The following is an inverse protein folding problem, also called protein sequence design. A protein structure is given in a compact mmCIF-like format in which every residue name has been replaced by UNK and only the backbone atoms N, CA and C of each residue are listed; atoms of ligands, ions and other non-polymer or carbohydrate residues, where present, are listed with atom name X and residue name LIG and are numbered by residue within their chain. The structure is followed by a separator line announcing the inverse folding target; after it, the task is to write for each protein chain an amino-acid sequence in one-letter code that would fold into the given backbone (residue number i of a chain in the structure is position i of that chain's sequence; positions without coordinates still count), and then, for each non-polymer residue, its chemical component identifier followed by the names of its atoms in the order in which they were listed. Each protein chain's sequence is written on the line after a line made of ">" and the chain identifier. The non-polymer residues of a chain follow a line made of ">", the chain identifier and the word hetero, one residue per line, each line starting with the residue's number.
data_IF_065572086697
#
_entry.id   IF_065572086697
#
_cell.length_a   1.000
_cell.length_b   1.000
_cell.length_c   1.000
_cell.angle_alpha   90.00
_cell.angle_beta   90.00
_cell.angle_gamma   90.00
#
_symmetry.space_group_name_H-M   'P 1'
#
loop_
_entity.id
_entity.type
_entity.pdbx_description
1 polymer ?
#
# COMPACT_ATOMS: atom_id res chain seq x y z
N UNK A 1 -0.50 -1.30 -5.54
CA UNK A 1 -1.54 -0.43 -4.91
C UNK A 1 -0.72 0.82 -4.44
N UNK A 2 -0.43 1.74 -4.35
CA UNK A 2 -0.31 2.66 -3.02
C UNK A 2 -1.60 3.67 -2.31
N UNK A 3 -1.55 3.15 -1.20
CA UNK A 3 -2.62 4.09 -0.71
C UNK A 3 -2.20 5.51 0.07
N UNK A 4 -2.67 6.21 0.02
CA UNK A 4 -2.12 7.92 0.76
C UNK A 4 -3.47 7.35 1.90
N UNK A 5 -2.23 7.31 3.48
CA UNK A 5 -3.28 7.51 4.54
C UNK A 5 -3.31 9.09 5.41
N UNK A 6 -2.87 10.13 4.94
CA UNK A 6 -3.07 11.22 5.26
C UNK A 6 -3.96 11.75 4.59
N UNK A 7 -4.95 12.33 5.28
CA UNK A 7 -6.10 13.47 4.47
C UNK A 7 -5.70 14.45 4.25
N UNK A 8 -4.72 15.22 4.86
CA UNK A 8 -4.48 16.79 4.90
C UNK A 8 -3.25 17.03 4.02
N UNK A 9 -2.43 15.48 3.10
CA UNK A 9 -1.64 15.78 2.38
C UNK A 9 -2.26 15.42 0.63
N UNK A 10 -2.32 15.76 -0.29
CA UNK A 10 -2.91 15.95 -1.71
C UNK A 10 -2.20 14.77 -2.19
N UNK A 11 -2.71 13.95 -2.49
CA UNK A 11 -2.53 12.75 -3.35
C UNK A 11 -1.76 13.49 -4.59
N UNK A 12 -1.69 14.48 -5.62
CA UNK A 12 -0.97 14.96 -6.62
C UNK A 12 0.21 15.13 -6.18
N UNK A 13 0.64 16.24 -4.19
CA UNK A 13 2.08 16.09 -4.38
C UNK A 13 2.66 14.40 -3.62
N UNK A 14 2.24 13.60 -3.48
CA UNK A 14 2.73 12.31 -3.25
C UNK A 14 3.31 11.93 -4.34
N UNK A 15 2.57 11.91 -5.63
CA UNK A 15 2.95 11.60 -6.98
C UNK A 15 3.70 12.32 -7.71
N UNK A 16 4.17 13.68 -7.07
CA UNK A 16 5.35 14.56 -8.04
C UNK A 16 6.46 14.16 -7.06
N UNK A 17 6.36 13.89 -5.72
CA UNK A 17 7.18 13.54 -4.43
C UNK A 17 8.08 12.23 -4.96
N UNK A 18 6.88 11.45 -5.22
CA UNK A 18 7.30 10.06 -6.03
C UNK A 18 8.24 10.14 -7.24
N UNK A 19 7.68 10.93 -8.11
CA UNK A 19 8.48 11.36 -9.52
C UNK A 19 9.96 11.74 -9.32
N UNK A 20 10.04 12.32 -8.26
CA UNK A 20 11.10 13.21 -7.93
C UNK A 20 12.31 12.59 -7.38
N UNK A 21 12.21 10.94 -6.84
CA UNK A 21 12.77 9.94 -6.81
C UNK A 21 13.52 8.86 -7.23
N UNK A 22 13.17 9.27 -8.93
CA UNK A 22 13.44 7.87 -9.83
C UNK A 22 12.73 6.82 -8.69
N UNK A 23 11.33 6.79 -8.88
CA UNK A 23 11.11 5.66 -8.29
C UNK A 23 9.77 5.48 -9.24
N UNK A 24 9.89 3.93 -9.47
CA UNK A 24 8.54 3.06 -10.07
C UNK A 24 7.39 3.84 -10.17
N UNK A 25 6.97 3.26 -11.17
CA UNK A 25 5.58 3.30 -11.26
C UNK A 25 4.50 2.57 -10.67
N UNK A 26 3.50 3.24 -9.55
CA UNK A 26 2.78 2.80 -8.96
C UNK A 26 0.96 3.38 -9.20
N UNK A 27 0.12 2.37 -9.10
CA UNK A 27 -1.23 2.89 -9.08
C UNK A 27 -1.87 3.49 -7.66
N UNK A 28 -2.02 4.93 -7.64
CA UNK A 28 -2.21 5.71 -6.55
C UNK A 28 -3.75 5.75 -5.79
N UNK A 29 -4.06 6.01 -4.63
CA UNK A 29 -5.46 5.69 -4.32
C UNK A 29 -4.99 6.65 -3.15
N UNK A 30 -6.33 7.30 -3.12
CA UNK A 30 -6.49 8.17 -1.67
C UNK A 30 -7.78 7.15 -0.58
N UNK A 31 -7.10 6.99 0.57
CA UNK A 31 -8.11 6.45 1.17
C UNK A 31 -9.31 7.68 1.67
N UNK A 32 -10.37 6.83 1.57
CA UNK A 32 -11.70 7.65 2.20
C UNK A 32 -11.16 8.43 3.44
N UNK A 33 -12.00 9.76 3.50
CA UNK A 33 -12.12 10.87 4.13
C UNK A 33 -12.29 10.46 5.63
N UNK A 34 -12.58 9.45 5.78
CA UNK A 34 -13.10 8.89 7.50
C UNK A 34 -11.85 7.65 7.96
N UNK A 35 -11.24 7.20 6.43
CA UNK A 35 -10.79 6.34 7.04
C UNK A 35 -10.79 5.09 6.96
N UNK A 36 -12.46 4.54 6.10
CA UNK A 36 -13.05 3.70 5.99
C UNK A 36 -12.24 2.29 5.81
N UNK A 37 -11.44 2.45 4.06
CA UNK A 37 -10.79 1.39 3.62
C UNK A 37 -9.65 0.88 4.93
N UNK A 38 -9.10 1.89 5.77
CA UNK A 38 -8.12 1.50 6.76
C UNK A 38 -8.54 0.79 7.82
N UNK A 39 -9.52 1.05 8.24
CA UNK A 39 -10.49 0.47 9.24
C UNK A 39 -10.54 -0.93 8.72
N UNK A 40 -11.32 -1.56 7.86
CA UNK A 40 -11.82 -2.20 6.97
C UNK A 40 -10.62 -3.47 6.88
N UNK A 41 -9.66 -2.96 6.24
CA UNK A 41 -8.34 -3.51 6.24
C UNK A 41 -7.51 -3.54 7.20
N UNK A 42 -7.68 -2.76 8.72
CA UNK A 42 -6.99 -3.07 9.85
C UNK A 42 -5.80 -2.56 9.98
N UNK A 43 -5.45 -1.06 9.16
CA UNK A 43 -4.26 -1.00 8.59
C UNK A 43 -4.19 0.65 10.30
N UNK A 44 -3.25 0.46 10.85
CA UNK A 44 -2.88 1.51 12.01
C UNK A 44 -1.47 2.15 12.01
N UNK A 45 -0.53 1.41 11.36
CA UNK A 45 0.83 2.03 11.26
C UNK A 45 0.84 2.37 9.60
N UNK A 46 2.06 3.13 9.49
CA UNK A 46 2.60 3.88 8.18
C UNK A 46 3.61 2.62 7.73
N UNK A 47 3.95 2.17 6.55
CA UNK A 47 4.21 1.22 5.67
C UNK A 47 3.94 -0.25 5.66
N UNK A 48 2.35 -0.61 6.73
CA UNK A 48 1.46 -1.56 6.82
C UNK A 48 1.82 -1.96 5.10
N UNK A 49 2.07 -3.80 4.88
CA UNK A 49 1.73 -4.30 3.04
C UNK A 49 1.14 -5.07 3.34
N UNK A 50 -0.01 -4.86 2.31
CA UNK A 50 -0.85 -6.37 2.35
C UNK A 50 -0.78 -6.82 1.07
N UNK A 51 -0.71 -8.34 1.13
CA UNK A 51 -0.89 -8.58 -0.05
C UNK A 51 -2.31 -9.68 -0.42
N UNK A 52 -2.83 -9.49 -1.54
CA UNK A 52 -4.36 -10.18 -1.46
C UNK A 52 -4.22 -11.21 -3.16
N UNK A 53 -4.45 -12.59 -2.57
CA UNK A 53 -4.12 -13.43 -3.80
C UNK A 53 -5.50 -13.46 -4.74
N UNK A 54 -5.48 -13.88 -5.66
CA UNK A 54 -6.54 -13.90 -6.81
C UNK A 54 -8.17 -13.87 -6.41
N UNK A 55 -8.40 -14.94 -5.52
CA UNK A 55 -9.28 -15.04 -5.24
C UNK A 55 -9.95 -14.22 -4.46
N UNK A 56 -9.46 -13.40 -3.62
CA UNK A 56 -9.44 -12.08 -2.51
C UNK A 56 -9.55 -11.93 -1.52
N UNK A 57 -8.38 -13.04 -1.06
CA UNK A 57 -8.22 -13.16 0.53
C UNK A 57 -6.64 -12.57 0.44
N UNK A 58 -6.60 -11.97 1.59
CA UNK A 58 -5.32 -11.80 2.07
C UNK A 58 -4.40 -12.94 2.33
N UNK A 59 -3.30 -13.06 1.62
CA UNK A 59 -2.14 -13.92 1.57
C UNK A 59 -1.07 -13.63 2.54
N UNK A 60 -0.71 -12.42 2.81
CA UNK A 60 0.29 -12.04 3.29
C UNK A 60 0.17 -10.75 4.19
N UNK A 61 0.26 -9.96 5.16
CA UNK A 61 0.29 -9.09 5.89
C UNK A 61 1.54 -8.67 6.77
N UNK A 62 2.08 -7.93 7.10
CA UNK A 62 2.97 -6.83 7.84
C UNK A 62 2.70 -5.66 8.11
N UNK A 63 2.77 -4.96 9.48
CA UNK A 63 2.48 -3.42 9.96
C UNK A 63 3.50 -2.44 10.19
N UNK A 64 4.50 -3.13 9.15
CA UNK A 64 5.56 -1.99 9.01
C UNK A 64 6.66 -1.95 7.75
N UNK A 65 7.32 -1.68 7.68
CA UNK A 65 8.25 -1.42 6.30
C UNK A 65 9.27 -2.79 5.47
N UNK A 66 8.09 -3.47 5.27
CA UNK A 66 9.21 -4.75 4.44
C UNK A 66 9.72 -5.01 3.53
N UNK A 67 10.98 -5.59 3.58
CA UNK A 67 12.05 -5.50 2.20
C UNK A 67 11.52 -6.22 1.50
N UNK A 68 11.92 -5.81 -0.22
CA UNK A 68 11.36 -6.40 -1.19
C UNK A 68 11.17 -7.70 -1.22
N UNK A 69 12.34 -8.40 -1.20
CA UNK A 69 12.85 -9.67 -0.95
C UNK A 69 11.81 -10.69 -0.54
N UNK A 70 11.22 -10.12 0.38
CA UNK A 70 10.06 -10.70 1.09
C UNK A 70 8.76 -10.63 0.95
N UNK A 71 8.76 -9.59 0.53
CA UNK A 71 7.02 -9.18 -0.87
C UNK A 71 7.48 -10.13 -1.84
N UNK A 72 8.25 -10.35 -2.45
CA UNK A 72 8.51 -11.12 -4.04
C UNK A 72 8.21 -12.51 -3.64
N UNK A 73 9.15 -12.82 -2.28
CA UNK A 73 8.76 -14.14 -1.85
C UNK A 73 7.50 -14.65 -1.51
N UNK A 74 6.48 -13.87 -1.36
CA UNK A 74 5.08 -13.91 -0.92
C UNK A 74 4.30 -13.90 -2.18
N UNK A 75 4.42 -12.75 -3.47
CA UNK A 75 4.07 -12.71 -4.62
C UNK A 75 4.07 -13.80 -5.36
N UNK A 76 5.13 -14.85 -5.59
CA UNK A 76 5.49 -16.00 -6.35
C UNK A 76 4.33 -16.91 -6.15
N UNK A 77 4.27 -17.06 -4.82
CA UNK A 77 3.08 -18.35 -3.98
C UNK A 77 2.07 -18.26 -4.28
N UNK A 78 1.59 -17.03 -4.83
CA UNK A 78 -0.05 -16.54 -5.46
C UNK A 78 -0.18 -17.08 -6.39
N UNK A 79 1.40 -17.02 -7.44
CA UNK A 79 0.79 -17.30 -9.33
C UNK A 79 1.18 -18.07 -9.71
#
# INVERSE_FOLDING_TARGET
>A
MAVNTLPFIALDDWKEFWKSKDAEDVTWAQADADGELLRQFGVFSLGTTIIIAREGQISYRDDGATPYEVLRANVKDIS
#
